data_IF_843613830426
#
_entry.id   IF_843613830426
#
_cell.length_a   1.000
_cell.length_b   1.000
_cell.length_c   1.000
_cell.angle_alpha   90.00
_cell.angle_beta   90.00
_cell.angle_gamma   90.00
#
_symmetry.space_group_name_H-M   'P 1'
#
loop_
_entity.id
_entity.type
_entity.pdbx_description
1 polymer ?
#
# COMPACT_ATOMS: atom_id res chain seq x y z
N UNK A 1 60.96 -8.09 -8.04
CA UNK A 1 59.30 -7.44 -8.02
C UNK A 1 58.27 -7.65 -7.32
N UNK A 2 58.58 -7.77 -5.74
CA UNK A 2 57.71 -8.18 -4.92
C UNK A 2 57.49 -7.62 -3.19
N UNK A 3 57.76 -6.25 -3.45
CA UNK A 3 58.37 -6.05 -2.13
C UNK A 3 56.81 -4.60 -2.17
N UNK A 4 56.52 -4.29 -3.02
CA UNK A 4 54.78 -3.46 -3.26
C UNK A 4 54.16 -4.27 -3.26
N UNK A 5 53.83 -5.45 -3.31
CA UNK A 5 52.23 -5.75 -2.84
C UNK A 5 51.71 -5.98 -1.43
N UNK A 6 52.55 -6.02 -0.61
CA UNK A 6 52.80 -6.15 0.91
C UNK A 6 52.20 -4.91 1.51
N UNK A 7 52.68 -3.86 1.43
CA UNK A 7 52.37 -2.34 1.75
C UNK A 7 51.28 -1.89 1.36
N UNK A 8 50.38 -1.97 0.46
CA UNK A 8 49.23 -1.54 0.11
C UNK A 8 48.24 -2.38 1.11
N UNK A 9 48.64 -3.85 1.50
CA UNK A 9 47.77 -4.81 2.78
C UNK A 9 47.61 -3.91 3.55
N UNK A 10 48.58 -3.04 4.07
CA UNK A 10 49.08 -3.07 5.31
C UNK A 10 48.49 -1.81 5.72
N UNK A 11 48.22 -0.63 4.39
CA UNK A 11 47.73 0.51 4.82
C UNK A 11 46.28 0.05 4.39
N UNK A 12 45.80 -0.39 3.83
CA UNK A 12 43.81 -0.84 3.57
C UNK A 12 43.55 -1.63 5.16
N UNK A 13 44.19 -2.13 5.63
CA UNK A 13 44.25 -2.61 6.96
C UNK A 13 44.35 -1.42 8.53
N UNK A 14 45.44 -0.88 7.86
CA UNK A 14 45.09 0.57 9.28
C UNK A 14 44.34 1.18 8.77
N UNK A 15 44.06 1.49 7.29
CA UNK A 15 42.83 2.35 7.06
C UNK A 15 42.09 2.24 7.75
N UNK A 16 41.33 0.46 7.65
CA UNK A 16 40.15 -0.53 8.22
C UNK A 16 40.01 0.20 9.48
N UNK A 17 40.96 -0.44 10.33
CA UNK A 17 41.08 -0.02 11.78
C UNK A 17 41.03 1.55 12.02
N UNK A 18 41.87 2.55 11.50
CA UNK A 18 41.79 3.77 11.91
C UNK A 18 39.77 4.18 11.55
N UNK A 19 39.10 3.44 11.18
CA UNK A 19 37.66 4.32 10.06
C UNK A 19 36.96 3.25 11.47
N UNK A 20 37.20 2.00 12.01
CA UNK A 20 36.46 1.61 12.97
C UNK A 20 36.80 1.85 14.40
N UNK A 21 37.83 2.69 14.66
CA UNK A 21 37.97 3.36 15.92
C UNK A 21 37.63 5.12 15.68
N UNK A 22 37.41 5.79 14.62
CA UNK A 22 36.51 6.62 14.60
C UNK A 22 35.31 6.41 14.98
N UNK A 23 34.86 5.49 14.04
CA UNK A 23 33.77 5.17 14.14
C UNK A 23 32.97 4.79 15.89
N UNK A 24 33.77 4.38 16.32
CA UNK A 24 33.67 4.07 17.95
C UNK A 24 33.24 5.14 18.68
N UNK A 25 34.94 5.83 18.25
CA UNK A 25 34.72 7.09 19.15
C UNK A 25 33.83 8.34 18.81
N UNK A 26 33.43 8.53 17.94
CA UNK A 26 32.01 9.42 17.40
C UNK A 26 30.88 8.79 17.88
N UNK A 27 30.64 7.38 17.81
CA UNK A 27 29.40 6.62 18.51
C UNK A 27 29.25 6.39 20.09
N UNK A 28 30.72 7.63 20.65
CA UNK A 28 30.72 6.87 22.27
C UNK A 28 29.60 7.06 23.55
N UNK A 29 28.37 8.31 23.25
CA UNK A 29 27.85 8.34 23.51
C UNK A 29 26.50 8.58 22.77
N UNK A 30 26.21 7.85 21.92
CA UNK A 30 24.63 7.98 21.29
C UNK A 30 24.11 6.37 21.81
N UNK A 31 23.08 6.40 21.77
CA UNK A 31 21.72 5.46 22.08
C UNK A 31 22.25 4.55 20.45
N UNK A 32 22.05 3.03 21.21
CA UNK A 32 22.37 1.50 20.00
C UNK A 32 21.28 1.80 19.03
N UNK A 33 21.51 1.71 18.02
CA UNK A 33 20.46 0.88 17.07
C UNK A 33 19.26 -0.20 17.92
N UNK A 34 17.89 -0.28 17.26
CA UNK A 34 17.78 -1.49 17.64
C UNK A 34 17.95 -2.89 17.38
N UNK A 35 17.93 -3.74 18.07
CA UNK A 35 18.53 -5.09 18.23
C UNK A 35 18.65 -5.75 17.07
N UNK A 36 19.54 -6.17 16.30
CA UNK A 36 20.04 -6.77 15.04
C UNK A 36 20.88 -7.88 14.58
N UNK A 37 20.72 -8.75 14.01
CA UNK A 37 21.70 -9.76 13.95
C UNK A 37 22.57 -9.07 13.30
N UNK A 38 23.89 -10.10 13.61
CA UNK A 38 24.90 -9.79 13.80
C UNK A 38 25.51 -9.06 12.00
N UNK A 39 25.67 -8.13 12.21
CA UNK A 39 26.37 -7.12 10.71
C UNK A 39 27.54 -7.59 9.92
N UNK A 40 27.65 -8.08 8.96
CA UNK A 40 28.78 -8.48 8.04
C UNK A 40 29.41 -7.50 7.57
N UNK A 41 30.96 -8.01 7.40
CA UNK A 41 32.38 -6.37 7.02
C UNK A 41 31.55 -5.95 5.92
N UNK A 42 31.66 -4.80 5.90
CA UNK A 42 31.11 -3.58 4.89
C UNK A 42 30.23 -3.67 4.22
N UNK A 43 29.27 -4.53 4.45
CA UNK A 43 27.99 -4.95 3.47
C UNK A 43 26.78 -4.41 4.80
N UNK A 44 27.38 -4.97 6.00
CA UNK A 44 25.99 -4.61 6.75
C UNK A 44 25.40 -6.08 7.05
N UNK A 45 23.84 -5.93 7.31
CA UNK A 45 22.65 -6.96 6.95
C UNK A 45 22.09 -6.71 6.02
N UNK A 46 22.91 -6.43 4.43
CA UNK A 46 22.58 -6.91 3.24
C UNK A 46 21.93 -8.22 2.94
N UNK A 47 22.69 -9.20 3.21
CA UNK A 47 22.55 -10.87 3.20
C UNK A 47 21.57 -11.40 4.09
N UNK A 48 21.08 -10.39 5.38
CA UNK A 48 20.41 -11.03 6.02
C UNK A 48 18.81 -10.49 5.53
N UNK A 49 18.61 -9.63 5.05
CA UNK A 49 17.40 -8.87 4.40
C UNK A 49 16.54 -10.33 3.86
N UNK A 50 15.64 -10.83 4.27
CA UNK A 50 14.68 -11.43 3.74
C UNK A 50 14.17 -11.22 2.57
N UNK A 51 14.73 -11.93 1.42
CA UNK A 51 13.90 -11.94 0.39
C UNK A 51 12.33 -12.93 -0.33
N UNK A 52 11.70 -13.47 0.47
CA UNK A 52 10.73 -14.50 0.57
C UNK A 52 9.54 -14.62 1.95
N UNK A 53 9.19 -13.97 2.17
CA UNK A 53 8.20 -13.89 3.20
C UNK A 53 8.04 -12.93 4.05
N UNK A 54 9.00 -12.04 3.63
CA UNK A 54 9.68 -11.02 4.86
C UNK A 54 9.09 -10.82 6.10
N UNK A 55 7.70 -10.54 6.12
CA UNK A 55 6.93 -10.33 7.11
C UNK A 55 7.25 -11.53 8.61
N UNK A 56 7.09 -13.12 7.67
CA UNK A 56 7.29 -13.98 8.77
C UNK A 56 8.92 -13.98 9.09
N UNK A 57 10.32 -14.03 8.12
CA UNK A 57 11.51 -13.86 8.70
C UNK A 57 11.89 -12.48 9.94
N UNK A 58 10.99 -11.63 9.53
CA UNK A 58 11.36 -10.26 10.58
C UNK A 58 10.32 -10.30 11.74
N UNK A 59 9.38 -11.29 11.43
CA UNK A 59 8.93 -11.67 13.10
C UNK A 59 9.70 -13.07 13.80
N UNK A 60 9.96 -14.02 13.14
CA UNK A 60 11.69 -15.27 13.97
C UNK A 60 12.29 -14.07 14.01
N UNK A 61 12.34 -13.12 13.27
CA UNK A 61 14.15 -12.46 13.83
C UNK A 61 14.02 -11.44 15.00
N UNK A 62 12.84 -11.19 15.11
CA UNK A 62 12.45 -10.39 16.69
C UNK A 62 12.07 -11.51 17.40
N UNK A 63 11.69 -12.61 17.47
CA UNK A 63 11.50 -14.00 18.54
C UNK A 63 12.84 -13.75 19.21
N UNK A 64 13.70 -14.42 18.20
CA UNK A 64 15.65 -14.70 18.29
C UNK A 64 15.74 -13.86 19.20
N UNK A 65 16.02 -12.53 18.68
CA UNK A 65 16.59 -11.56 19.54
C UNK A 65 15.71 -11.15 20.47
N UNK A 66 14.50 -11.30 21.00
CA UNK A 66 13.08 -10.93 21.85
C UNK A 66 13.04 -9.85 22.22
N UNK A 67 12.97 -9.18 20.88
CA UNK A 67 12.72 -7.91 21.02
C UNK A 67 11.55 -7.43 19.96
N UNK A 68 10.64 -6.62 20.25
CA UNK A 68 9.49 -6.25 19.29
C UNK A 68 9.55 -5.60 18.01
N UNK A 69 11.12 -4.51 18.56
CA UNK A 69 11.56 -3.86 17.45
C UNK A 69 13.21 -4.34 17.04
N UNK A 70 13.28 -4.47 15.49
CA UNK A 70 14.60 -4.87 15.02
C UNK A 70 15.04 -3.69 14.23
N UNK A 71 16.68 -3.81 13.45
CA UNK A 71 16.79 -3.26 13.11
C UNK A 71 18.05 -3.88 11.90
N UNK A 72 18.17 -2.92 10.20
CA UNK A 72 19.22 -4.05 9.89
C UNK A 72 19.49 -2.62 9.35
N UNK A 73 21.14 -3.00 9.19
CA UNK A 73 22.36 -1.84 8.48
C UNK A 73 22.21 -2.40 7.16
N UNK A 74 21.78 -1.60 5.62
CA UNK A 74 22.34 -2.07 4.59
C UNK A 74 22.84 -0.76 3.83
N UNK A 75 24.17 -0.94 3.11
CA UNK A 75 24.75 0.10 2.49
C UNK A 75 24.40 1.80 3.11
N UNK A 76 24.47 2.05 3.92
CA UNK A 76 24.25 3.45 4.88
C UNK A 76 22.76 3.94 5.03
N UNK A 77 21.90 2.87 4.81
CA UNK A 77 20.33 2.59 5.41
C UNK A 77 20.11 2.15 6.44
N UNK A 78 19.55 2.57 7.07
CA UNK A 78 18.74 1.71 8.28
C UNK A 78 17.40 1.59 8.27
N UNK A 79 16.89 0.11 8.10
CA UNK A 79 15.61 -0.18 8.25
C UNK A 79 15.52 -1.13 9.45
N UNK A 80 14.27 -0.51 10.25
CA UNK A 80 13.49 -0.60 11.65
C UNK A 80 12.33 -1.41 11.37
N UNK A 81 12.46 -2.65 11.63
CA UNK A 81 11.04 -3.10 11.43
C UNK A 81 10.10 -3.36 13.20
N UNK A 82 8.94 -2.92 13.22
CA UNK A 82 8.04 -2.76 14.15
C UNK A 82 7.14 -3.56 14.13
N UNK A 83 7.44 -4.87 15.33
CA UNK A 83 6.69 -6.26 15.66
C UNK A 83 5.50 -5.98 15.90
N UNK A 84 5.45 -4.90 16.63
CA UNK A 84 4.36 -4.92 18.30
C UNK A 84 3.20 -3.71 17.47
N UNK A 85 1.98 -3.66 18.24
CA UNK A 85 1.35 -2.84 18.02
C UNK A 85 2.09 -1.36 18.93
N UNK A 86 2.19 -1.43 20.58
CA UNK A 86 2.33 -0.76 21.17
C UNK A 86 3.94 0.59 20.17
N UNK A 87 5.09 -0.49 19.95
CA UNK A 87 6.12 0.25 18.58
C UNK A 87 5.18 1.17 18.06
N UNK A 88 4.46 0.67 17.08
CA UNK A 88 3.41 1.02 15.94
C UNK A 88 3.00 2.39 16.15
N UNK A 89 1.86 2.22 17.41
CA UNK A 89 1.50 3.75 18.18
C UNK A 89 2.77 4.24 18.27
N UNK A 90 3.27 3.97 19.15
CA UNK A 90 3.96 5.19 19.52
C UNK A 90 4.86 6.08 18.51
N UNK A 91 5.11 5.05 17.93
CA UNK A 91 6.36 6.02 16.18
C UNK A 91 5.38 6.75 15.03
N UNK A 92 4.04 5.67 15.02
CA UNK A 92 3.47 6.19 13.21
C UNK A 92 2.35 6.82 13.98
N UNK A 93 1.63 6.49 14.69
CA UNK A 93 0.11 7.35 14.74
C UNK A 93 0.83 8.23 16.27
N UNK A 94 1.22 8.56 17.15
CA UNK A 94 1.70 9.62 18.13
C UNK A 94 2.65 10.71 17.43
N UNK A 95 3.86 10.48 16.69
CA UNK A 95 4.57 10.95 16.59
C UNK A 95 4.47 11.32 15.02
N UNK A 96 4.80 12.87 14.92
CA UNK A 96 5.06 13.25 13.04
C UNK A 96 6.05 13.05 12.17
N UNK A 97 7.08 12.83 12.97
CA UNK A 97 8.44 12.20 12.66
C UNK A 97 8.24 11.21 11.47
N UNK A 98 7.59 10.45 11.49
CA UNK A 98 7.53 9.17 10.63
C UNK A 98 6.06 9.48 9.68
N UNK A 99 5.91 10.33 9.14
CA UNK A 99 4.85 10.49 8.14
C UNK A 99 5.23 10.83 7.00
N UNK A 100 6.81 10.42 6.73
CA UNK A 100 7.09 10.75 5.32
C UNK A 100 7.06 9.09 4.78
N UNK A 101 7.62 9.22 3.43
CA UNK A 101 8.26 7.86 2.89
C UNK A 101 9.50 7.53 2.63
N UNK A 102 10.03 6.22 2.31
CA UNK A 102 11.14 5.99 1.85
C UNK A 102 11.62 6.52 0.49
N UNK A 103 12.30 7.19 0.03
CA UNK A 103 12.82 7.58 -1.53
C UNK A 103 13.45 6.54 -1.84
N UNK A 104 12.32 5.71 -3.11
CA UNK A 104 13.38 4.40 -4.11
C UNK A 104 13.15 4.75 -5.45
N UNK A 105 14.21 4.83 -5.86
CA UNK A 105 15.17 5.65 -6.84
C UNK A 105 13.93 5.14 -8.21
N UNK A 106 13.75 3.99 -8.61
CA UNK A 106 13.16 3.01 -9.41
C UNK A 106 12.11 3.81 -9.59
N UNK A 107 10.79 3.90 -8.58
CA UNK A 107 9.89 4.37 -8.11
C UNK A 107 9.76 5.92 -8.94
N UNK A 108 10.53 6.91 -8.17
CA UNK A 108 10.08 8.39 -7.99
C UNK A 108 10.98 8.97 -8.99
N UNK A 109 12.31 8.51 -9.62
CA UNK A 109 13.09 9.50 -11.06
C UNK A 109 12.08 9.48 -11.65
N UNK A 110 12.51 10.76 -12.25
CA UNK A 110 11.96 11.17 -13.73
C UNK A 110 12.49 10.51 -14.35
N UNK A 111 13.42 9.81 -14.43
CA UNK A 111 14.39 8.94 -15.72
C UNK A 111 13.73 7.66 -15.54
N UNK A 112 12.60 7.06 -14.89
CA UNK A 112 12.29 6.11 -14.43
C UNK A 112 10.65 6.04 -14.60
N UNK A 113 10.50 5.13 -13.32
CA UNK A 113 8.77 5.38 -13.74
C UNK A 113 8.28 6.76 -12.86
N UNK A 114 8.42 7.37 -12.44
CA UNK A 114 7.96 8.76 -12.19
C UNK A 114 6.86 9.02 -11.59
N UNK A 115 6.65 7.90 -10.44
CA UNK A 115 5.48 7.72 -9.70
C UNK A 115 5.64 7.99 -8.25
N UNK A 116 6.47 9.36 -7.93
CA UNK A 116 7.05 10.39 -6.85
C UNK A 116 5.76 11.36 -6.62
N UNK A 117 4.56 11.55 -7.43
CA UNK A 117 3.59 12.31 -7.46
C UNK A 117 2.13 11.84 -6.41
N UNK A 118 2.52 10.49 -6.77
CA UNK A 118 0.95 9.75 -6.13
C UNK A 118 1.01 9.39 -5.04
N UNK A 119 -0.08 9.66 -4.12
CA UNK A 119 -0.31 9.60 -2.51
C UNK A 119 0.44 9.05 -1.22
N UNK A 120 0.09 7.56 -2.26
CA UNK A 120 0.91 6.35 -1.39
C UNK A 120 2.04 6.48 -1.20
N UNK A 121 3.03 6.93 -2.06
CA UNK A 121 4.67 6.94 -2.12
C UNK A 121 5.18 8.33 -1.71
N UNK A 122 4.22 9.42 -2.23
CA UNK A 122 4.85 10.75 -2.18
C UNK A 122 5.05 11.48 -1.06
N UNK A 123 6.01 12.03 -0.97
CA UNK A 123 7.02 12.47 0.40
C UNK A 123 5.63 13.36 1.46
N UNK A 124 5.73 13.55 2.30
CA UNK A 124 5.15 14.34 2.90
C UNK A 124 4.97 15.87 3.36
N UNK A 125 4.24 16.55 3.23
CA UNK A 125 4.16 18.44 2.61
C UNK A 125 2.99 18.68 2.40
N UNK A 126 2.84 19.72 1.55
CA UNK A 126 1.88 20.42 1.34
C UNK A 126 0.99 20.08 0.07
N UNK A 127 1.60 19.42 -0.77
CA UNK A 127 0.82 18.67 -1.96
C UNK A 127 0.37 17.40 -1.15
N UNK A 128 1.00 16.51 -0.56
CA UNK A 128 0.33 15.59 -0.47
C UNK A 128 -0.68 15.70 0.96
N UNK A 129 -0.92 16.56 1.23
CA UNK A 129 -1.93 17.18 2.30
C UNK A 129 -3.15 17.37 1.10
N UNK A 130 -2.62 18.23 0.66
CA UNK A 130 -4.04 18.37 -0.96
C UNK A 130 -4.40 17.23 -1.49
N UNK A 131 -3.98 16.36 -2.02
CA UNK A 131 -3.96 15.12 -2.18
C UNK A 131 -5.00 14.50 -1.42
N UNK A 132 -4.63 14.36 0.07
CA UNK A 132 -5.35 13.72 1.04
C UNK A 132 -6.72 14.15 1.13
N UNK A 133 -6.73 15.61 1.62
CA UNK A 133 -7.89 15.90 1.76
C UNK A 133 -9.13 15.92 0.34
N UNK A 134 -8.76 16.15 -0.94
CA UNK A 134 -9.78 15.84 -1.33
C UNK A 134 -9.52 14.26 -1.71
N UNK A 135 -9.06 13.51 -1.81
CA UNK A 135 -9.58 11.91 -1.86
C UNK A 135 -10.75 11.60 -1.01
N UNK A 136 -10.21 12.20 0.42
CA UNK A 136 -10.63 11.83 1.91
C UNK A 136 -11.97 11.77 1.80
N UNK A 137 -12.73 13.09 1.03
CA UNK A 137 -14.26 13.42 0.54
C UNK A 137 -15.01 11.85 0.34
N UNK A 138 -14.51 11.28 -0.92
CA UNK A 138 -15.28 10.78 -1.16
C UNK A 138 -14.91 8.93 -0.97
N UNK A 139 -13.78 8.77 0.15
CA UNK A 139 -13.72 7.92 0.97
C UNK A 139 -14.09 7.85 2.35
N UNK A 140 -15.28 8.87 2.77
CA UNK A 140 -16.11 8.76 3.87
C UNK A 140 -17.39 8.20 3.58
N UNK A 141 -17.54 7.64 4.76
CA UNK A 141 -19.25 6.68 4.98
C UNK A 141 -20.48 7.65 3.91
N UNK A 142 -20.24 8.89 4.25
CA UNK A 142 -21.48 9.71 4.11
C UNK A 142 -21.31 9.40 2.33
N UNK A 143 -20.20 9.37 1.49
CA UNK A 143 -19.94 9.21 -0.07
C UNK A 143 -20.80 7.62 -0.07
N UNK A 144 -20.88 6.44 0.60
CA UNK A 144 -21.14 5.22 0.25
C UNK A 144 -22.38 5.26 -0.89
N UNK A 145 -23.65 5.82 -0.57
CA UNK A 145 -24.89 5.82 -0.96
C UNK A 145 -24.57 6.45 -2.84
N UNK A 146 -23.63 7.50 -3.05
CA UNK A 146 -23.47 7.68 -4.68
C UNK A 146 -22.85 6.51 -5.51
N UNK A 147 -22.39 6.03 -4.35
CA UNK A 147 -21.29 4.54 -5.32
C UNK A 147 -22.73 3.23 -5.30
N UNK A 148 -23.56 3.01 -4.29
CA UNK A 148 -24.64 2.17 -4.19
C UNK A 148 -25.21 1.44 -5.77
N UNK A 149 -25.19 2.01 -6.66
CA UNK A 149 -25.66 1.78 -7.50
C UNK A 149 -24.73 0.72 -8.75
N UNK A 150 -24.21 1.47 -8.75
CA UNK A 150 -22.74 0.73 -9.44
C UNK A 150 -22.10 -0.91 -8.58
N UNK A 151 -21.99 -0.20 -7.35
CA UNK A 151 -21.71 -1.32 -6.66
C UNK A 151 -22.42 -2.81 -6.60
N UNK A 152 -23.68 -2.61 -6.63
CA UNK A 152 -24.84 -3.59 -6.29
C UNK A 152 -24.70 -4.32 -8.01
N UNK A 153 -25.04 -2.93 -9.20
CA UNK A 153 -25.11 -3.88 -10.45
C UNK A 153 -23.91 -4.61 -10.67
N UNK A 154 -22.60 -4.67 -9.82
CA UNK A 154 -21.06 -5.17 -10.19
C UNK A 154 -21.42 -6.45 -9.85
N UNK A 155 -21.85 -6.43 -8.02
CA UNK A 155 -21.62 -7.53 -7.44
C UNK A 155 -23.19 -8.63 -7.99
N UNK A 156 -24.33 -8.00 -8.78
CA UNK A 156 -25.01 -8.84 -9.35
C UNK A 156 -24.32 -9.47 -10.34
N UNK A 157 -23.54 -9.12 -11.00
CA UNK A 157 -22.71 -9.89 -12.42
C UNK A 157 -21.98 -10.58 -11.85
N UNK A 158 -21.04 -9.98 -10.79
CA UNK A 158 -19.96 -11.19 -10.30
C UNK A 158 -21.01 -12.42 -9.78
N UNK A 159 -22.12 -12.55 -9.10
CA UNK A 159 -23.13 -13.31 -8.49
C UNK A 159 -23.20 -14.71 -9.99
N UNK A 160 -23.84 -13.76 -10.94
CA UNK A 160 -23.89 -14.53 -12.44
C UNK A 160 -22.75 -14.93 -12.87
N UNK A 161 -21.97 -14.77 -13.10
CA UNK A 161 -20.47 -15.38 -13.72
C UNK A 161 -19.82 -16.46 -12.39
N UNK A 162 -20.34 -16.19 -11.39
CA UNK A 162 -19.92 -17.48 -10.83
C UNK A 162 -20.23 -18.55 -10.79
N UNK A 163 -22.13 -18.02 -11.17
CA UNK A 163 -22.98 -19.18 -11.63
C UNK A 163 -22.72 -20.10 -12.72
N UNK A 164 -22.42 -19.24 -14.11
CA UNK A 164 -22.33 -19.49 -15.48
C UNK A 164 -20.49 -20.11 -15.24
N UNK A 165 -19.60 -20.05 -14.70
CA UNK A 165 -18.09 -20.60 -14.64
C UNK A 165 -18.50 -21.68 -13.77
N UNK A 166 -19.42 -22.04 -13.06
CA UNK A 166 -19.47 -22.89 -12.13
C UNK A 166 -18.05 -22.88 -10.46
N UNK A 167 -17.48 -22.24 -10.21
CA UNK A 167 -16.60 -21.02 -9.67
C UNK A 167 -15.19 -21.36 -9.83
N UNK A 168 -14.79 -22.19 -10.99
CA UNK A 168 -13.43 -22.35 -11.60
C UNK A 168 -12.96 -21.20 -11.73
N UNK A 169 -13.44 -20.25 -11.69
CA UNK A 169 -12.68 -19.09 -11.93
C UNK A 169 -12.85 -18.19 -11.07
N UNK A 170 -12.96 -18.28 -9.58
CA UNK A 170 -12.86 -17.03 -8.70
C UNK A 170 -12.11 -15.92 -8.68
N UNK A 171 -10.75 -15.95 -8.91
CA UNK A 171 -9.81 -15.29 -9.11
C UNK A 171 -9.95 -14.43 -10.19
N UNK A 172 -9.92 -14.71 -11.28
CA UNK A 172 -10.64 -14.04 -12.55
C UNK A 172 -11.72 -13.37 -12.16
N UNK A 173 -13.02 -13.81 -11.74
CA UNK A 173 -14.20 -13.54 -11.81
C UNK A 173 -13.82 -12.46 -10.97
N UNK A 174 -13.38 -12.22 -9.29
CA UNK A 174 -13.32 -11.02 -8.48
C UNK A 174 -12.56 -10.29 -9.09
N UNK A 175 -11.40 -10.55 -10.03
CA UNK A 175 -10.49 -9.11 -10.66
C UNK A 175 -11.32 -8.51 -11.84
N UNK A 176 -12.50 -9.44 -12.42
CA UNK A 176 -13.21 -8.60 -13.00
C UNK A 176 -14.01 -7.86 -12.29
N UNK A 177 -14.85 -8.44 -10.94
CA UNK A 177 -15.79 -7.36 -11.06
C UNK A 177 -15.22 -6.16 -10.03
N UNK A 178 -13.85 -6.42 -9.48
CA UNK A 178 -13.28 -5.33 -8.29
C UNK A 178 -12.75 -4.05 -10.07
N UNK A 179 -12.70 -4.57 -10.86
CA UNK A 179 -11.90 -3.81 -11.53
C UNK A 179 -13.12 -3.22 -12.67
N UNK A 180 -14.42 -3.92 -12.73
CA UNK A 180 -15.48 -3.16 -13.47
C UNK A 180 -15.84 -2.12 -12.32
N UNK A 181 -16.06 -2.91 -11.16
CA UNK A 181 -16.38 -1.47 -9.74
C UNK A 181 -15.96 0.14 -10.22
N UNK A 182 -14.21 -0.12 -9.83
CA UNK A 182 -13.56 0.61 -9.52
C UNK A 182 -13.44 1.77 -11.27
N UNK A 183 -13.33 0.51 -12.26
CA UNK A 183 -13.14 1.74 -13.09
C UNK A 183 -14.80 2.33 -13.43
N UNK A 184 -15.44 2.16 -13.38
CA UNK A 184 -17.12 2.69 -13.13
C UNK A 184 -16.96 4.06 -12.12
N UNK A 185 -16.84 3.59 -10.57
CA UNK A 185 -17.03 4.72 -9.76
C UNK A 185 -15.86 5.66 -10.23
N UNK A 186 -14.80 5.45 -10.90
CA UNK A 186 -13.18 6.29 -10.91
C UNK A 186 -13.66 7.00 -11.82
N UNK A 187 -14.13 6.24 -12.85
CA UNK A 187 -13.76 7.37 -14.90
C UNK A 187 -15.51 7.24 -15.08
N UNK A 188 -16.31 6.39 -14.57
CA UNK A 188 -17.68 6.08 -15.33
C UNK A 188 -17.19 5.05 -16.55
N UNK A 189 -16.20 4.02 -16.53
CA UNK A 189 -15.83 3.54 -17.49
C UNK A 189 -16.42 2.55 -17.74
N UNK A 190 -17.13 1.69 -18.21
CA UNK A 190 -17.85 0.44 -18.51
C UNK A 190 -16.93 -0.33 -18.80
N UNK A 191 -16.78 -1.88 -18.12
CA UNK A 191 -15.61 -2.59 -18.70
C UNK A 191 -16.56 -3.99 -18.87
N UNK A 192 -16.35 -4.21 -20.38
CA UNK A 192 -16.70 -4.99 -21.15
C UNK A 192 -16.68 -6.59 -20.26
N UNK A 193 -17.63 -7.73 -20.80
CA UNK A 193 -17.70 -8.81 -20.24
C UNK A 193 -16.89 -9.50 -20.56
N UNK A 194 -16.08 -9.32 -21.53
CA UNK A 194 -14.56 -10.19 -22.08
C UNK A 194 -13.80 -9.18 -21.87
N UNK A 195 -13.30 -8.63 -20.55
CA UNK A 195 -11.64 -7.99 -19.99
C UNK A 195 -10.76 -8.58 -20.15
N UNK A 196 -9.95 -9.73 -20.94
CA UNK A 196 -9.26 -10.04 -20.86
C UNK A 196 -8.04 -9.22 -21.89
N UNK A 197 -8.34 -8.54 -23.13
CA UNK A 197 -7.63 -7.45 -23.62
C UNK A 197 -8.05 -5.90 -23.25
N UNK A 198 -8.77 -6.23 -21.98
CA UNK A 198 -8.75 -4.27 -21.55
C UNK A 198 -7.49 -3.65 -21.42
N UNK A 199 -7.36 -2.36 -22.75
CA UNK A 199 -6.11 -1.96 -21.84
C UNK A 199 -5.84 -1.38 -20.83
N UNK A 200 -7.14 -0.57 -20.35
CA UNK A 200 -6.91 -0.04 -19.07
C UNK A 200 -6.53 -0.81 -18.03
N UNK A 201 -7.07 -2.19 -17.81
CA UNK A 201 -6.96 -3.42 -16.79
C UNK A 201 -5.72 -4.01 -16.68
N UNK A 202 -5.06 -4.46 -18.16
CA UNK A 202 -4.46 -4.87 -18.06
C UNK A 202 -2.64 -3.44 -18.08
N UNK A 203 -2.60 -2.82 -18.38
CA UNK A 203 -1.66 -1.84 -18.24
C UNK A 203 -1.61 -1.77 -16.68
N UNK A 204 -3.16 -1.43 -16.17
CA UNK A 204 -2.78 -1.86 -14.29
C UNK A 204 -2.39 -2.75 -13.89
N UNK A 205 -2.46 -3.89 -14.12
CA UNK A 205 -2.18 -4.82 -13.86
C UNK A 205 -0.56 -5.37 -13.85
N UNK A 206 0.02 -4.68 -15.04
CA UNK A 206 1.48 -4.83 -15.34
C UNK A 206 2.25 -3.84 -14.31
N UNK A 207 1.68 -2.66 -14.67
CA UNK A 207 2.23 -1.46 -13.44
C UNK A 207 2.50 -2.16 -12.22
N UNK A 208 1.22 -2.47 -11.53
CA UNK A 208 1.31 -3.31 -10.09
C UNK A 208 2.39 -4.01 -9.85
N UNK A 209 2.31 -5.24 -10.62
CA UNK A 209 3.23 -6.31 -10.93
C UNK A 209 4.37 -5.51 -10.90
N UNK A 210 4.78 -4.07 -11.82
CA UNK A 210 6.16 -3.53 -11.95
C UNK A 210 6.74 -3.03 -10.51
N UNK A 211 5.69 -2.22 -10.27
CA UNK A 211 6.05 -1.69 -8.69
C UNK A 211 6.56 -2.51 -7.70
N UNK A 212 5.81 -3.58 -7.33
CA UNK A 212 6.12 -4.45 -6.70
C UNK A 212 7.65 -5.11 -7.00
N UNK A 213 7.78 -5.31 -7.74
CA UNK A 213 9.25 -6.08 -8.71
C UNK A 213 10.48 -4.51 -8.22
N UNK A 214 9.82 -3.55 -8.64
CA UNK A 214 10.79 -2.41 -8.20
C UNK A 214 11.09 -1.45 -7.25
N UNK A 215 10.35 -1.92 -6.23
CA UNK A 215 10.58 -1.42 -4.80
C UNK A 215 11.61 -2.56 -4.06
N UNK A 216 12.13 -4.17 -5.16
CA UNK A 216 13.14 -4.56 -4.44
C UNK A 216 14.23 -4.15 -4.75
N UNK A 217 15.26 -4.05 -3.50
CA UNK A 217 16.83 -3.28 -4.16
C UNK A 217 17.65 -4.23 -3.91
N UNK A 218 17.01 -5.69 -4.11
CA UNK A 218 17.98 -6.89 -4.46
C UNK A 218 17.98 -6.92 -5.83
N UNK A 219 16.61 -6.26 -6.42
CA UNK A 219 16.77 -6.70 -8.50
C UNK A 219 17.01 -5.34 -8.28
N UNK A 220 17.23 -4.19 -7.84
CA UNK A 220 17.67 -3.03 -8.70
C UNK A 220 18.32 -2.21 -8.26
N UNK A 221 19.90 -2.32 -8.41
CA UNK A 221 20.83 -1.43 -7.73
C UNK A 221 20.69 -0.06 -7.47
N UNK A 222 20.31 0.63 -8.82
CA UNK A 222 19.79 2.18 -8.55
C UNK A 222 19.05 2.30 -7.24
N UNK A 223 18.20 1.77 -7.02
CA UNK A 223 17.56 1.99 -5.14
C UNK A 223 19.03 1.83 -4.08
N UNK A 224 20.25 1.55 -4.63
CA UNK A 224 20.87 1.66 -3.34
C UNK A 224 22.04 2.67 -3.95
N UNK A 225 22.20 2.73 -5.29
CA UNK A 225 23.27 3.25 -5.20
C UNK A 225 22.63 4.66 -6.58
N UNK A 226 21.53 5.32 -6.28
CA UNK A 226 20.82 6.12 -7.01
C UNK A 226 21.85 7.37 -8.16
N UNK A 227 22.93 7.45 -8.07
CA UNK A 227 23.77 8.10 -8.83
C UNK A 227 23.47 7.01 -10.57
N UNK A 228 23.30 5.46 -9.99
CA UNK A 228 23.38 4.92 -11.58
C UNK A 228 22.34 5.39 -12.27
N UNK A 229 21.22 6.13 -11.70
CA UNK A 229 20.40 6.61 -12.95
C UNK A 229 20.82 7.18 -14.30
N UNK A 230 22.18 7.63 -14.48
CA UNK A 230 22.92 8.25 -15.27
C UNK A 230 23.79 7.72 -15.93
N UNK A 231 23.81 6.26 -15.97
CA UNK A 231 24.37 5.39 -16.80
C UNK A 231 23.74 5.34 -17.88
N UNK A 232 23.94 5.34 -19.13
CA UNK A 232 23.41 5.04 -20.49
C UNK A 232 22.56 3.94 -20.69
N UNK A 233 21.75 3.87 -21.70
CA UNK A 233 20.51 2.63 -21.51
C UNK A 233 21.46 1.15 -22.11
N UNK A 234 22.50 1.79 -23.24
CA UNK A 234 23.08 0.78 -23.90
C UNK A 234 24.02 0.16 -22.73
N UNK A 235 24.56 0.34 -21.63
CA UNK A 235 25.46 -0.22 -20.97
C UNK A 235 25.41 -1.32 -20.25
N UNK A 236 26.37 -2.50 -20.13
CA UNK A 236 25.77 -3.78 -19.64
C UNK A 236 24.82 -3.27 -18.15
N UNK A 237 24.21 -4.18 -17.65
CA UNK A 237 23.54 -3.79 -16.36
C UNK A 237 22.55 -2.54 -16.23
N UNK A 238 22.19 -1.46 -17.43
CA UNK A 238 21.18 -0.22 -17.32
C UNK A 238 19.66 -1.07 -17.70
N UNK A 239 19.54 -2.30 -17.96
CA UNK A 239 18.43 -2.75 -18.33
C UNK A 239 17.25 -2.35 -17.38
N UNK A 240 17.61 -1.93 -16.07
CA UNK A 240 16.45 -1.07 -15.14
C UNK A 240 16.02 0.50 -15.99
N UNK A 241 16.64 0.50 -16.93
CA UNK A 241 16.29 1.95 -17.39
C UNK A 241 14.93 1.90 -18.62
N UNK A 242 14.90 0.55 -19.05
CA UNK A 242 13.81 0.35 -20.16
C UNK A 242 12.83 -0.31 -19.16
N UNK A 243 12.83 -0.59 -17.86
CA UNK A 243 11.66 -1.23 -16.78
C UNK A 243 11.33 -0.12 -16.87
N UNK A 244 12.09 1.02 -15.76
CA UNK A 244 11.37 2.15 -15.50
C UNK A 244 10.71 2.91 -16.72
N UNK A 245 11.17 2.66 -17.95
CA UNK A 245 10.19 3.62 -18.75
C UNK A 245 9.20 2.93 -19.38
N UNK A 246 8.81 1.65 -19.28
CA UNK A 246 7.66 1.00 -19.49
C UNK A 246 6.99 1.04 -18.33
N UNK A 247 7.49 1.39 -16.98
CA UNK A 247 6.56 2.02 -15.96
C UNK A 247 6.09 2.62 -15.87
N UNK A 248 6.63 3.84 -16.42
CA UNK A 248 5.74 5.20 -16.35
C UNK A 248 5.11 5.22 -17.74
N UNK A 249 5.28 4.23 -18.94
CA UNK A 249 4.22 4.76 -20.13
C UNK A 249 3.03 3.79 -20.07
N UNK A 250 3.39 2.93 -18.85
CA UNK A 250 1.84 2.21 -18.16
C UNK A 250 1.28 2.69 -17.27
N UNK A 251 2.43 4.01 -16.58
CA UNK A 251 1.44 4.45 -15.70
C UNK A 251 0.71 5.54 -16.62
N UNK A 252 0.79 6.20 -17.55
CA UNK A 252 0.21 7.33 -18.50
C UNK A 252 -1.17 6.78 -18.98
N UNK A 253 -0.83 5.17 -19.62
CA UNK A 253 -1.77 4.77 -20.34
C UNK A 253 -3.01 4.21 -19.48
N UNK A 254 -2.49 3.65 -17.94
CA UNK A 254 -3.61 3.20 -16.81
C UNK A 254 -4.13 4.53 -16.03
N UNK A 255 -3.88 5.46 -16.13
CA UNK A 255 -4.33 6.65 -15.98
C UNK A 255 -5.02 7.80 -16.58
N UNK A 256 -4.29 8.40 -17.16
CA UNK A 256 -4.40 9.32 -18.07
C UNK A 256 -5.32 8.96 -19.35
N UNK A 257 -5.53 7.60 -20.12
CA UNK A 257 -6.06 6.79 -20.55
C UNK A 257 -7.66 7.09 -20.43
N UNK A 258 -8.06 6.50 -19.33
CA UNK A 258 -9.49 6.20 -19.34
C UNK A 258 -10.00 8.24 -18.58
N UNK A 259 -8.75 8.97 -18.06
CA UNK A 259 -9.01 9.88 -17.55
C UNK A 259 -9.69 11.10 -18.87
N UNK A 260 -8.44 10.99 -19.88
CA UNK A 260 -8.66 11.45 -21.09
C UNK A 260 -10.19 11.51 -21.85
N UNK A 261 -10.34 9.76 -21.81
CA UNK A 261 -11.94 9.93 -22.15
C UNK A 261 -12.87 10.67 -21.58
N UNK A 262 -13.05 10.48 -20.42
CA UNK A 262 -13.63 11.59 -19.70
C UNK A 262 -13.86 12.99 -19.77
N UNK A 263 -12.81 13.35 -19.53
CA UNK A 263 -12.06 14.95 -19.95
C UNK A 263 -13.01 15.27 -21.15
N UNK A 264 -12.91 14.74 -22.18
CA UNK A 264 -13.53 14.71 -23.78
C UNK A 264 -14.81 14.35 -23.87
N UNK A 265 -15.70 14.23 -22.91
CA UNK A 265 -16.98 13.68 -22.98
C UNK A 265 -17.79 14.73 -22.56
N UNK A 266 -18.33 16.32 -23.45
CA UNK A 266 -18.97 16.78 -23.21
C UNK A 266 -20.30 17.02 -22.52
N UNK A 267 -20.44 16.94 -21.51
CA UNK A 267 -21.87 16.80 -20.76
C UNK A 267 -22.72 15.09 -21.08
N UNK A 268 -21.73 14.07 -21.77
CA UNK A 268 -22.34 13.33 -21.99
C UNK A 268 -21.04 11.83 -21.41
N UNK A 269 -21.00 12.23 -19.74
CA UNK A 269 -19.97 11.47 -19.13
C UNK A 269 -20.98 10.29 -17.95
N UNK A 270 -20.62 9.56 -17.83
CA UNK A 270 -21.10 8.59 -16.83
C UNK A 270 -20.72 9.80 -15.25
N UNK A 271 -21.50 9.69 -14.62
CA UNK A 271 -21.16 9.89 -13.32
C UNK A 271 -20.63 8.90 -12.58
N UNK A 272 -19.17 9.69 -11.96
CA UNK A 272 -18.07 9.36 -11.45
C UNK A 272 -17.40 10.17 -11.01
N UNK A 273 -16.09 9.62 -9.72
CA UNK A 273 -15.15 10.81 -9.17
C UNK A 273 -14.45 11.50 -9.94
N UNK A 274 -14.17 11.34 -11.24
CA UNK A 274 -13.24 12.06 -12.16
C UNK A 274 -14.49 13.06 -12.65
N UNK A 275 -15.35 12.60 -13.00
CA UNK A 275 -16.64 13.49 -14.07
C UNK A 275 -16.77 14.66 -13.10
N UNK A 276 -17.23 14.59 -11.51
CA UNK A 276 -17.95 15.25 -10.33
C UNK A 276 -16.20 16.43 -10.09
N UNK A 277 -15.57 15.43 -9.96
CA UNK A 277 -14.48 16.54 -9.66
C UNK A 277 -13.95 17.55 -10.89
N UNK A 278 -14.41 17.23 -12.08
CA UNK A 278 -14.05 18.20 -12.93
C UNK A 278 -14.85 19.41 -13.34
N UNK A 279 -16.47 18.80 -13.16
CA UNK A 279 -17.46 19.68 -13.05
C UNK A 279 -17.47 20.71 -11.91
N UNK A 280 -16.65 20.26 -10.66
CA UNK A 280 -16.92 21.38 -9.46
C UNK A 280 -15.44 22.22 -9.45
N UNK A 281 -14.35 22.07 -10.73
CA UNK A 281 -13.16 22.89 -11.17
C UNK A 281 -13.63 23.42 -12.24
N UNK A 282 -14.72 23.30 -13.21
CA UNK A 282 -15.51 23.69 -14.15
C UNK A 282 -16.74 25.27 -13.45
N UNK A 283 -17.00 25.09 -12.37
CA UNK A 283 -18.14 25.76 -11.39
C UNK A 283 -17.12 27.06 -10.77
N UNK A 284 -16.43 26.57 -10.13
CA UNK A 284 -15.03 27.29 -9.61
C UNK A 284 -14.59 28.45 -10.75
N UNK A 285 -14.23 27.81 -11.70
CA UNK A 285 -13.07 29.04 -12.84
C UNK A 285 -14.57 29.47 -13.17
N UNK A 286 -16.09 29.49 -13.18
CA UNK A 286 -16.73 30.41 -14.18
C UNK A 286 -17.35 31.60 -13.36
N UNK A 287 -17.18 30.98 -11.34
CA UNK A 287 -17.26 32.53 -10.60
C UNK A 287 -15.92 33.31 -9.99
N UNK A 288 -14.87 32.32 -10.40
CA UNK A 288 -13.34 33.56 -10.35
C UNK A 288 -13.00 33.91 -11.63
N UNK A 289 -13.99 34.85 -12.00
CA UNK A 289 -13.17 35.32 -12.88
C UNK A 289 -12.21 36.44 -13.38
N UNK A 290 -11.04 35.72 -12.72
CA UNK A 290 -9.77 36.77 -12.43
C UNK A 290 -8.29 35.93 -12.58
N UNK A 291 -7.82 36.03 -13.93
CA UNK A 291 -6.39 35.92 -14.39
C UNK A 291 -5.68 34.72 -13.94
N UNK A 292 -5.50 34.45 -12.93
CA UNK A 292 -4.62 33.08 -12.16
C UNK A 292 -5.11 31.49 -12.36
N UNK A 293 -6.61 31.50 -12.63
CA UNK A 293 -7.47 30.47 -12.90
C UNK A 293 -7.05 29.21 -13.63
N UNK A 294 -6.39 29.53 -14.52
CA UNK A 294 -5.94 28.65 -15.61
C UNK A 294 -4.79 27.69 -14.99
N UNK A 295 -3.83 28.36 -14.77
CA UNK A 295 -2.58 27.62 -13.48
C UNK A 295 -3.44 26.74 -12.47
N UNK A 296 -3.93 27.21 -11.77
CA UNK A 296 -4.40 26.90 -10.66
C UNK A 296 -5.92 25.19 -11.13
N UNK A 297 -6.09 25.34 -12.06
CA UNK A 297 -7.18 24.78 -12.57
C UNK A 297 -6.32 22.99 -12.95
N UNK A 298 -5.12 23.64 -13.79
CA UNK A 298 -4.66 22.76 -14.55
C UNK A 298 -4.00 21.97 -13.48
N UNK A 299 -3.61 22.50 -12.29
CA UNK A 299 -2.98 22.04 -10.38
C UNK A 299 -4.12 21.04 -10.47
N UNK A 300 -5.20 21.31 -10.18
CA UNK A 300 -6.37 20.85 -9.28
C UNK A 300 -6.57 19.49 -10.21
N UNK A 301 -6.85 19.59 -11.65
CA UNK A 301 -7.09 18.31 -12.36
C UNK A 301 -5.62 17.58 -12.46
N UNK A 302 -4.29 18.03 -12.41
CA UNK A 302 -3.66 17.34 -12.02
C UNK A 302 -3.80 16.18 -10.33
N UNK A 303 -4.31 16.76 -9.43
CA UNK A 303 -4.44 15.98 -8.16
C UNK A 303 -5.90 15.40 -8.53
N UNK A 304 -7.14 15.56 -9.15
CA UNK A 304 -7.69 14.75 -9.50
C UNK A 304 -7.55 13.37 -10.65
N UNK A 305 -6.77 13.82 -11.25
CA UNK A 305 -6.09 12.35 -12.03
C UNK A 305 -5.10 11.98 -11.31
N UNK A 306 -4.49 12.12 -9.98
CA UNK A 306 -3.82 11.02 -9.16
C UNK A 306 -4.24 10.36 -8.51
N UNK A 307 -5.42 11.04 -8.10
CA UNK A 307 -6.40 10.80 -7.17
C UNK A 307 -7.21 9.20 -7.94
N UNK A 308 -7.83 9.56 -9.01
CA UNK A 308 -8.24 9.15 -9.83
C UNK A 308 -7.31 7.33 -10.18
N UNK A 309 -5.78 7.47 -10.36
CA UNK A 309 -5.14 6.43 -10.48
C UNK A 309 -4.92 5.77 -9.03
N UNK A 310 -4.76 6.37 -7.97
CA UNK A 310 -4.86 6.10 -6.85
C UNK A 310 -6.30 4.93 -6.12
N UNK A 311 -7.40 5.69 -6.44
CA UNK A 311 -8.81 4.88 -6.18
C UNK A 311 -8.98 3.98 -7.26
N UNK A 312 -8.31 3.91 -8.59
CA UNK A 312 -8.12 2.23 -9.33
C UNK A 312 -7.06 1.51 -8.90
N UNK A 313 -5.69 1.82 -9.09
CA UNK A 313 -4.80 0.83 -8.82
C UNK A 313 -4.54 0.45 -7.35
N UNK A 314 -4.76 0.84 -6.44
CA UNK A 314 -4.74 0.71 -4.67
C UNK A 314 -5.87 -0.18 -4.47
N UNK A 315 -7.22 0.26 -4.71
CA UNK A 315 -8.81 -0.53 -4.58
C UNK A 315 -8.72 -1.79 -5.21
N UNK A 316 -7.95 -1.74 -6.34
CA UNK A 316 -8.13 -2.73 -7.34
C UNK A 316 -7.66 -4.32 -6.43
N UNK A 317 -5.93 -4.45 -6.95
CA UNK A 317 -5.10 -5.30 -6.13
C UNK A 317 -5.89 -5.75 -4.56
N UNK A 318 -5.71 -4.49 -3.20
CA UNK A 318 -6.35 -5.17 -2.23
C UNK A 318 -7.49 -5.78 -2.00
N UNK A 319 -8.97 -5.26 -2.29
CA UNK A 319 -10.06 -6.06 -2.86
C UNK A 319 -9.66 -7.19 -3.37
N UNK A 320 -9.22 -7.18 -4.47
CA UNK A 320 -8.83 -8.84 -4.77
C UNK A 320 -8.31 -9.71 -3.79
N UNK A 321 -7.76 -9.37 -2.84
CA UNK A 321 -6.82 -9.93 -2.12
C UNK A 321 -7.70 -10.41 -0.78
N UNK A 322 -8.33 -9.18 -0.30
CA UNK A 322 -9.39 -9.92 0.99
C UNK A 322 -10.39 -10.25 0.45
N UNK A 323 -11.19 -10.38 -0.89
CA UNK A 323 -12.06 -11.26 -1.08
C UNK A 323 -11.42 -12.46 -1.50
N UNK A 324 -10.37 -12.69 -2.01
CA UNK A 324 -9.79 -14.54 -1.98
C UNK A 324 -9.34 -15.02 -0.47
N UNK A 325 -8.77 -14.11 0.64
CA UNK A 325 -8.64 -14.18 1.68
C UNK A 325 -10.20 -14.78 2.40
N UNK A 326 -11.12 -13.74 2.27
CA UNK A 326 -12.72 -14.14 2.48
C UNK A 326 -13.32 -15.53 1.91
N UNK A 327 -13.14 -15.95 0.65
CA UNK A 327 -13.35 -17.29 -0.21
C UNK A 327 -12.69 -18.53 0.78
N UNK A 328 -11.80 -17.92 0.86
CA UNK A 328 -10.39 -19.25 1.59
C UNK A 328 -10.63 -19.38 3.26
N UNK A 329 -11.39 -18.36 3.54
CA UNK A 329 -11.64 -18.28 4.60
C UNK A 329 -13.16 -19.22 5.15
N UNK A 330 -14.32 -18.76 4.10
CA UNK A 330 -15.44 -19.56 4.08
C UNK A 330 -15.21 -20.98 3.94
N UNK A 331 -14.32 -21.39 3.20
CA UNK A 331 -14.10 -22.96 2.57
C UNK A 331 -13.85 -23.62 3.75
N UNK A 332 -12.88 -23.43 4.67
CA UNK A 332 -12.17 -23.68 5.38
C UNK A 332 -12.98 -23.70 6.74
N UNK A 333 -14.13 -22.55 7.20
CA UNK A 333 -14.81 -22.66 7.90
C UNK A 333 -16.22 -22.46 7.88
N UNK A 334 -16.81 -23.67 7.22
CA UNK A 334 -18.44 -23.91 6.88
C UNK A 334 -19.21 -23.75 7.76
N UNK A 335 -19.12 -23.29 9.24
CA UNK A 335 -20.01 -23.01 10.62
C UNK A 335 -19.99 -21.64 10.43
N UNK A 336 -18.48 -20.56 10.46
CA UNK A 336 -18.78 -19.24 10.38
C UNK A 336 -19.77 -18.93 9.19
N UNK A 337 -19.10 -19.54 8.11
CA UNK A 337 -20.32 -19.10 6.75
C UNK A 337 -21.78 -19.50 6.68
N UNK A 338 -22.24 -20.65 7.48
CA UNK A 338 -23.68 -20.55 7.81
C UNK A 338 -24.38 -19.46 8.73
N UNK A 339 -23.67 -18.90 9.88
CA UNK A 339 -24.11 -18.36 10.57
C UNK A 339 -24.09 -16.75 9.85
N UNK A 340 -22.95 -16.36 8.87
CA UNK A 340 -23.05 -15.13 8.31
C UNK A 340 -24.13 -14.92 7.28
N UNK A 341 -24.30 -16.33 6.14
CA UNK A 341 -25.40 -16.82 5.45
C UNK A 341 -26.39 -16.36 6.27
N UNK A 342 -26.65 -16.89 7.28
CA UNK A 342 -28.18 -16.83 7.76
C UNK A 342 -28.79 -15.20 8.36
N UNK A 343 -27.76 -14.76 9.00
CA UNK A 343 -27.52 -13.41 8.69
C UNK A 343 -28.17 -11.90 7.26
N UNK A 344 -27.31 -12.68 6.60
CA UNK A 344 -27.28 -11.79 5.53
C UNK A 344 -29.19 -12.07 5.12
N UNK A 345 -29.06 -13.47 4.79
CA UNK A 345 -30.58 -13.66 4.52
C UNK A 345 -32.12 -13.23 5.33
N UNK A 346 -32.08 -12.81 6.41
CA UNK A 346 -32.68 -12.02 7.05
C UNK A 346 -33.16 -10.44 6.92
N UNK A 347 -31.77 -9.87 5.92
CA UNK A 347 -32.02 -8.48 5.49
C UNK A 347 -32.39 -8.50 3.38
N UNK A 348 -32.57 -9.68 3.07
CA UNK A 348 -32.64 -9.41 1.91
C UNK A 348 -34.29 -9.20 1.36
N UNK A 349 -34.39 -8.16 0.55
CA UNK A 349 -35.93 -7.90 0.50
C UNK A 349 -36.47 -9.52 -0.54
N UNK A 350 -37.91 -9.72 -0.16
CA UNK A 350 -38.31 -10.97 -0.19
C UNK A 350 -38.46 -11.07 -2.23
N UNK A 351 -38.96 -9.66 -2.82
CA UNK A 351 -39.36 -9.62 -3.73
C UNK A 351 -38.24 -9.33 -5.21
N UNK A 352 -36.85 -9.13 -4.61
CA UNK A 352 -35.80 -8.99 -5.23
C UNK A 352 -34.70 -9.89 -4.98
N UNK A 353 -34.88 -10.39 -3.66
CA UNK A 353 -33.46 -11.04 -3.20
C UNK A 353 -32.42 -10.20 -3.51
N UNK A 354 -32.20 -9.08 -2.71
CA UNK A 354 -31.14 -8.24 -2.20
C UNK A 354 -31.32 -7.24 -1.74
N UNK A 355 -29.99 -7.31 -0.76
CA UNK A 355 -30.49 -6.18 0.87
C UNK A 355 -30.47 -5.08 0.65
N UNK A 356 -31.47 -4.43 1.36
CA UNK A 356 -31.54 -2.62 0.57
C UNK A 356 -29.89 -2.41 1.49
N UNK A 357 -29.51 -1.11 0.82
CA UNK A 357 -28.65 -0.33 1.17
C UNK A 357 -28.66 -0.22 2.82
N UNK A 358 -29.42 0.63 3.15
CA UNK A 358 -29.67 1.04 4.59
C UNK A 358 -29.89 -0.34 5.81
N UNK A 359 -29.82 -1.80 5.38
CA UNK A 359 -29.96 -2.99 6.11
C UNK A 359 -28.46 -3.46 5.91
N UNK A 360 -27.29 -3.38 4.85
CA UNK A 360 -26.55 -3.89 4.59
C UNK A 360 -25.33 -3.19 5.94
N UNK A 361 -24.96 -2.06 6.16
CA UNK A 361 -24.65 -1.51 7.55
C UNK A 361 -25.46 -2.46 8.70
N UNK A 362 -25.72 -3.22 8.67
CA UNK A 362 -26.28 -3.69 9.98
C UNK A 362 -26.56 -5.36 10.29
N UNK A 363 -25.15 -5.60 9.91
CA UNK A 363 -24.84 -7.13 9.57
C UNK A 363 -23.56 -7.16 10.64
N UNK A 364 -23.87 -7.26 12.02
CA UNK A 364 -23.06 -6.90 13.15
C UNK A 364 -21.64 -8.49 12.25
N UNK A 365 -22.37 -9.39 12.62
CA UNK A 365 -21.97 -10.93 12.60
C UNK A 365 -20.40 -10.84 11.37
N UNK A 366 -21.66 -10.79 10.18
CA UNK A 366 -20.67 -10.32 8.82
C UNK A 366 -19.71 -9.67 8.67
N UNK A 367 -19.66 -8.23 9.46
CA UNK A 367 -18.86 -7.61 10.12
C UNK A 367 -17.29 -7.91 11.38
N UNK A 368 -17.84 -8.79 12.06
CA UNK A 368 -17.05 -9.60 12.57
C UNK A 368 -16.51 -10.65 11.51
N UNK A 369 -16.76 -11.38 10.93
CA UNK A 369 -16.51 -11.99 10.02
C UNK A 369 -15.36 -11.08 9.23
N UNK A 370 -15.67 -10.18 8.65
CA UNK A 370 -14.34 -9.31 7.91
C UNK A 370 -13.44 -9.10 8.71
N UNK A 371 -13.72 -8.37 9.91
CA UNK A 371 -12.73 -8.14 10.99
C UNK A 371 -11.72 -8.88 10.96
N UNK A 372 -12.17 -10.22 11.08
CA UNK A 372 -10.96 -11.49 11.05
C UNK A 372 -10.47 -12.23 9.75
N UNK A 373 -11.23 -11.95 8.60
CA UNK A 373 -10.52 -12.18 7.32
C UNK A 373 -9.00 -10.69 7.07
N UNK A 374 -9.47 -9.83 7.82
CA UNK A 374 -8.34 -8.93 7.58
C UNK A 374 -7.43 -9.18 8.97
N UNK A 375 -7.98 -9.68 9.70
CA UNK A 375 -6.91 -9.92 10.50
C UNK A 375 -5.83 -11.34 10.80
N UNK A 376 -6.64 -11.83 9.99
CA UNK A 376 -6.05 -13.66 9.76
C UNK A 376 -5.59 -13.14 8.38
N UNK A 377 -5.72 -12.83 7.21
CA UNK A 377 -4.88 -12.70 5.99
C UNK A 377 -4.99 -11.65 5.77
N UNK A 378 -3.95 -10.56 6.31
CA UNK A 378 -3.94 -9.03 5.75
C UNK A 378 -3.40 -9.06 4.58
N UNK A 379 -3.95 -8.13 3.58
CA UNK A 379 -3.61 -7.99 2.06
C UNK A 379 -2.40 -7.65 2.16
N UNK A 380 -1.54 -6.88 2.58
CA UNK A 380 -0.51 -5.96 3.30
C UNK A 380 0.27 -6.04 5.10
N UNK A 381 1.04 -7.61 4.57
CA UNK A 381 1.84 -8.12 5.89
C UNK A 381 2.47 -7.32 6.10
N UNK A 382 2.76 -6.41 5.58
CA UNK A 382 4.50 -5.18 6.22
C UNK A 382 3.93 -3.84 5.57
N UNK A 383 2.34 -3.63 5.68
CA UNK A 383 1.71 -2.54 5.29
C UNK A 383 2.60 -1.51 4.29
N UNK A 384 2.58 -0.07 4.15
CA UNK A 384 3.70 0.38 3.46
C UNK A 384 4.32 0.98 4.24
N UNK A 385 6.22 1.25 4.33
CA UNK A 385 6.36 1.32 4.89
C UNK A 385 7.18 3.37 4.62
N UNK A 386 7.18 3.60 5.98
CA UNK A 386 7.18 5.01 6.81
C UNK A 386 8.59 5.30 6.76
N UNK A 387 9.30 6.72 6.48
CA UNK A 387 10.34 7.12 6.94
C UNK A 387 10.37 8.12 7.80
N UNK A 388 11.53 8.41 8.92
CA UNK A 388 11.58 8.97 9.95
C UNK A 388 12.23 10.29 9.30
N UNK A 389 11.80 11.64 9.46
CA UNK A 389 12.14 12.92 9.15
C UNK A 389 13.47 13.60 9.29
N UNK A 390 13.34 13.05 10.66
CA UNK A 390 14.70 13.42 12.11
C UNK A 390 15.55 12.08 12.86
N UNK A 391 16.31 12.51 13.48
CA UNK A 391 16.66 11.58 14.13
C UNK A 391 15.99 12.13 15.18
N UNK A 392 15.62 10.21 15.63
CA UNK A 392 14.89 10.51 17.03
C UNK A 392 15.21 9.24 18.05
N UNK A 393 14.62 9.64 19.48
CA UNK A 393 14.95 8.22 20.36
C UNK A 393 13.97 7.34 20.86
N UNK A 394 14.19 6.19 20.84
CA UNK A 394 12.41 5.44 21.24
C UNK A 394 13.08 4.54 22.11
N UNK A 395 12.35 4.19 23.25
CA UNK A 395 12.98 3.09 24.05
C UNK A 395 14.80 2.85 24.46
N UNK A 396 15.00 4.07 24.65
CA UNK A 396 16.23 3.64 24.19
C UNK A 396 17.15 3.37 23.13
N UNK A 397 16.70 3.64 22.52
CA UNK A 397 17.57 2.91 20.79
C UNK A 397 17.34 4.12 20.58
N UNK A 398 18.48 4.42 19.46
CA UNK A 398 18.65 5.77 18.16
C UNK A 398 18.03 4.63 17.04
N UNK A 399 17.05 6.58 16.41
CA UNK A 399 16.29 6.49 14.86
C UNK A 399 17.02 7.43 14.40
N UNK A 400 17.89 7.28 13.81
CA UNK A 400 18.54 7.99 12.09
C UNK A 400 17.54 8.62 11.65
N UNK A 401 17.70 9.71 11.06
CA UNK A 401 16.92 10.43 10.11
C UNK A 401 17.16 9.60 9.15
N UNK A 402 16.15 9.87 7.95
CA UNK A 402 15.79 8.66 7.34
C UNK A 402 15.82 7.13 6.46
N UNK A 403 15.24 7.08 8.35
CA UNK A 403 15.12 5.46 8.34
C UNK A 403 14.17 4.95 8.09
N UNK A 404 13.88 3.76 7.56
CA UNK A 404 12.66 2.89 6.85
C UNK A 404 11.92 2.35 8.16
N UNK A 405 10.72 2.57 8.13
CA UNK A 405 10.23 2.24 8.82
C UNK A 405 8.86 1.03 8.52
N UNK A 406 9.33 -0.14 8.83
CA UNK A 406 8.87 -1.50 7.75
C UNK A 406 8.04 -1.54 9.13
N UNK A 407 6.09 -1.79 9.44
CA UNK A 407 4.95 -2.49 10.36
C UNK A 407 5.04 -3.29 10.14
N UNK A 408 5.40 -4.20 10.71
CA UNK A 408 4.50 -6.14 10.40
C UNK A 408 3.37 -5.77 10.89
N UNK A 409 2.63 -5.47 9.94
CA UNK A 409 1.07 -5.80 10.35
C UNK A 409 0.58 -7.23 10.60
N UNK A 410 1.54 -8.24 9.92
CA UNK A 410 1.21 -10.07 10.39
C UNK A 410 1.54 -10.11 11.68
N UNK A 411 2.78 -9.89 12.03
CA UNK A 411 3.39 -10.01 13.84
C UNK A 411 2.16 -9.49 14.62
N UNK A 412 1.75 -7.82 14.36
CA UNK A 412 0.86 -7.19 15.05
C UNK A 412 -0.38 -8.07 15.17
N UNK A 413 -0.93 -8.62 13.88
CA UNK A 413 -2.31 -9.72 13.99
C UNK A 413 -1.84 -11.02 14.67
N UNK A 414 -1.29 -11.22 15.19
CA UNK A 414 -0.64 -12.41 15.48
C UNK A 414 -0.16 -12.58 17.19
N UNK A 415 0.17 -11.35 17.84
CA UNK A 415 0.04 -10.71 19.07
C UNK A 415 -0.94 -11.65 20.06
N UNK A 416 -0.44 -12.88 20.19
CA UNK A 416 -1.48 -13.28 21.57
C UNK A 416 -1.64 -12.58 22.78
N UNK A 417 -1.05 -11.70 23.33
CA UNK A 417 -1.28 -10.84 24.39
C UNK A 417 -3.04 -9.81 23.82
N UNK A 418 -3.47 -10.22 22.52
CA UNK A 418 -4.07 -9.11 22.01
C UNK A 418 -5.30 -9.83 21.12
N UNK A 419 -4.55 -10.81 20.77
CA UNK A 419 -5.59 -12.08 19.80
C UNK A 419 -5.15 -13.29 20.64
N UNK A 420 -6.14 -13.81 21.31
CA UNK A 420 -5.85 -15.00 21.47
C UNK A 420 -6.32 -16.33 20.78
N UNK A 421 -5.10 -17.32 20.15
CA UNK A 421 -5.06 -18.48 19.30
C UNK A 421 -5.26 -17.30 17.89
N UNK A 422 -4.51 -16.87 17.65
CA UNK A 422 -4.21 -16.03 16.56
C UNK A 422 -4.16 -16.93 15.35
N UNK A 423 -4.05 -17.56 15.06
CA UNK A 423 -3.89 -18.46 14.35
C UNK A 423 -5.32 -19.27 13.72
N UNK A 424 -6.03 -19.31 14.66
CA UNK A 424 -7.72 -19.97 14.65
C UNK A 424 -8.44 -18.62 14.02
N UNK A 425 -9.12 -19.68 13.13
CA UNK A 425 -10.34 -17.96 12.86
C UNK A 425 -11.27 -18.03 13.53
N UNK A 426 -11.41 -16.81 14.46
CA UNK A 426 -12.95 -16.88 15.00
C UNK A 426 -13.48 -15.63 14.98
N UNK A 427 -14.51 -14.96 14.42
CA UNK A 427 -15.06 -14.16 14.36
C UNK A 427 -15.49 -13.11 15.47
N UNK A 428 -16.13 -14.53 16.81
CA UNK A 428 -16.41 -14.86 17.57
C UNK A 428 -15.98 -13.23 18.36
N UNK A 429 -14.35 -13.62 18.38
CA UNK A 429 -13.34 -12.48 19.11
C UNK A 429 -13.79 -10.76 18.70
N UNK A 430 -14.38 -10.54 17.89
CA UNK A 430 -14.96 -9.22 18.09
C UNK A 430 -16.58 -8.92 18.57
N UNK A 431 -16.87 -9.98 19.12
CA UNK A 431 -18.11 -9.69 20.18
C UNK A 431 -17.53 -8.60 21.43
N UNK A 432 -16.21 -9.48 22.01
CA UNK A 432 -15.44 -8.49 22.99
C UNK A 432 -15.20 -7.19 22.69
N UNK A 433 -15.57 -6.20 22.69
CA UNK A 433 -15.52 -4.54 22.64
C UNK A 433 -13.64 -4.45 23.07
N UNK A 434 -13.53 -4.92 24.11
CA UNK A 434 -12.66 -4.61 24.61
C UNK A 434 -10.81 -5.33 23.42
N UNK A 435 -11.13 -6.45 22.46
CA UNK A 435 -10.54 -6.47 21.84
C UNK A 435 -10.02 -5.60 20.49
N UNK A 436 -8.81 -4.88 20.40
CA UNK A 436 -8.51 -3.75 19.71
C UNK A 436 -8.61 -3.54 18.23
N UNK A 437 -9.09 -2.82 17.69
CA UNK A 437 -9.48 -2.74 15.98
C UNK A 437 -8.26 -3.57 15.55
N UNK A 438 -8.20 -4.16 14.66
CA UNK A 438 -7.34 -4.44 13.51
C UNK A 438 -6.53 -3.54 12.84
N UNK A 439 -5.80 -3.59 12.20
CA UNK A 439 -4.71 -2.55 11.12
C UNK A 439 -4.77 -2.97 10.02
N UNK A 440 -5.04 -3.00 9.44
CA UNK A 440 -4.82 -3.47 7.88
C UNK A 440 -4.27 -2.16 7.07
N UNK A 441 -5.46 -1.15 7.52
CA UNK A 441 -5.59 -0.10 6.77
C UNK A 441 -4.15 0.85 7.20
N UNK A 442 -3.08 0.70 7.58
CA UNK A 442 -2.41 1.11 8.03
C UNK A 442 -2.61 2.51 9.45
N UNK A 443 -1.45 3.26 9.25
CA UNK A 443 -1.18 3.82 10.82
C UNK A 443 -1.06 5.68 10.59
N UNK A 444 -1.53 6.19 12.27
CA UNK A 444 -1.45 7.39 12.24
C UNK A 444 -1.61 8.28 11.00
N UNK A 445 -0.79 9.46 10.17
CA UNK A 445 -0.92 10.55 9.54
C UNK A 445 -1.37 9.99 7.78
N UNK A 446 -1.05 8.60 7.79
CA UNK A 446 -1.06 7.97 6.53
C UNK A 446 -1.62 6.63 6.73
N UNK A 447 -2.36 6.83 7.52
CA UNK A 447 -3.87 5.24 7.45
C UNK A 447 -4.73 5.84 6.37
N UNK A 448 -5.55 4.28 6.28
CA UNK A 448 -6.04 5.07 4.63
C UNK A 448 -7.22 5.82 5.15
N UNK A 449 -8.30 6.82 3.74
CA UNK A 449 -8.59 8.02 4.55
C UNK A 449 -10.08 7.30 5.04
N UNK A 450 -10.15 5.60 4.95
CA UNK A 450 -11.69 5.13 5.24
C UNK A 450 -11.55 4.91 6.84
N UNK A 451 -11.37 5.49 7.15
CA UNK A 451 -11.79 5.53 9.22
C UNK A 451 -12.92 4.75 9.55
N UNK A 452 -13.95 4.71 8.78
CA UNK A 452 -15.22 3.88 8.75
C UNK A 452 -14.91 2.48 8.54
N UNK A 453 -15.48 1.39 8.89
CA UNK A 453 -15.24 0.04 8.70
C UNK A 453 -15.84 0.06 7.27
N UNK A 454 -14.60 -0.68 6.97
CA UNK A 454 -14.14 -1.20 5.45
C UNK A 454 -15.11 -2.25 5.09
N UNK A 455 -15.85 -2.30 5.83
CA UNK A 455 -16.77 -3.72 6.08
C UNK A 455 -18.22 -3.14 5.28
N UNK A 456 -17.85 -1.68 4.74
CA UNK A 456 -19.47 -1.33 3.75
C UNK A 456 -19.41 -1.20 2.63
N UNK A 457 -17.92 -0.70 1.91
CA UNK A 457 -17.48 -1.39 0.68
C UNK A 457 -17.38 -2.35 0.08
#
# INVERSE_FOLDING_TARGET
MTSHQHSWGALLLLAGIGLVVLRRRANGNKPPLPPSPPPHFLLGNLNDLPSKYEWLAYAKIGKDLQSDIISFSALGKTIIVLNSYSAVSDLLYKRANYADRPRIPMLHEEGLMDLGGIITISKYGPRWRELRKALHLDMQEAAIPRYWLSLQTEAQRLVARLFENGGDKLVPDIQHWAAAFLLSATYGYHLPKDSSNDPFLRSMAELLDMINNGVQASRFLVNLFPSLKYLPAWMPGASFQEYGRRGRELGKLAVEGPFDRISKAEGTAQPSYVSRMLSEIDDKDKDDLKGAGAKDSLYYEDLVRQNAGVIFGAGFHTTVATFSSFFIAMQLHPEVQTRAREEVLRVLDAATGWPNPADVVNLPYLQNVLREVLRWLPGLPLGIPHASIEEDEYRGYKIPAQSIMIPNVWAISRDESVYPEPEVFNPDRFLDPAVPQEVPFGFGRRQVSTNTPAYTN
#
